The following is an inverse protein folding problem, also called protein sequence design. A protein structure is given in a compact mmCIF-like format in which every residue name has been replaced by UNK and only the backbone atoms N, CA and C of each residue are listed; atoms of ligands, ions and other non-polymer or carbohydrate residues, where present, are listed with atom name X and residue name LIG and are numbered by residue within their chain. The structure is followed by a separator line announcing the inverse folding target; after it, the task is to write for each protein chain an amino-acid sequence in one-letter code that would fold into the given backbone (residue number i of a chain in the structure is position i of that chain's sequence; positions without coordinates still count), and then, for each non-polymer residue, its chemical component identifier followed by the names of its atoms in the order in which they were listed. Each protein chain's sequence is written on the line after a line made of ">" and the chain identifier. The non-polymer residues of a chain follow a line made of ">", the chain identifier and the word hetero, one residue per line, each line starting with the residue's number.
data_IF_744156308758
#
_entry.id   IF_744156308758
#
_cell.length_a   1.000
_cell.length_b   1.000
_cell.length_c   1.000
_cell.angle_alpha   90.00
_cell.angle_beta   90.00
_cell.angle_gamma   90.00
#
_symmetry.space_group_name_H-M   'P 1'
#
loop_
_entity.id
_entity.type
_entity.pdbx_description
1 polymer ?
#
# COMPACT_ATOMS: atom_id res chain seq x y z
N UNK A 1 12.84 -25.99 -29.36
CA UNK A 1 11.78 -25.74 -29.39
C UNK A 1 11.47 -25.40 -28.00
N UNK A 2 11.59 -24.71 -26.68
CA UNK A 2 11.25 -24.49 -25.71
C UNK A 2 9.38 -23.93 -25.78
N UNK A 3 8.44 -25.05 -25.34
CA UNK A 3 6.98 -24.60 -25.63
C UNK A 3 7.23 -23.46 -24.95
N UNK A 4 6.54 -22.20 -25.63
CA UNK A 4 6.44 -21.27 -25.14
C UNK A 4 4.96 -22.27 -24.33
N UNK A 5 5.25 -21.79 -22.69
CA UNK A 5 3.96 -21.79 -21.92
C UNK A 5 3.99 -20.50 -21.93
N UNK A 6 2.77 -19.55 -22.78
CA UNK A 6 2.35 -18.11 -21.74
C UNK A 6 1.94 -18.54 -20.31
N UNK A 7 2.10 -17.49 -19.83
CA UNK A 7 1.96 -18.07 -18.29
C UNK A 7 -0.44 -17.95 -18.25
N UNK A 8 -0.53 -18.35 -17.55
CA UNK A 8 -1.99 -18.37 -17.98
C UNK A 8 -2.63 -17.59 -16.82
N UNK A 9 -2.90 -16.14 -16.97
CA UNK A 9 -3.08 -14.75 -16.17
C UNK A 9 -5.01 -15.40 -16.02
N UNK A 10 -5.30 -15.73 -14.80
CA UNK A 10 -6.33 -15.40 -14.08
C UNK A 10 -7.13 -14.32 -14.47
N UNK A 11 -8.21 -13.67 -14.88
CA UNK A 11 -9.18 -12.52 -14.52
C UNK A 11 -9.66 -12.38 -13.64
N UNK A 12 -9.11 -10.57 -13.83
CA UNK A 12 -9.69 -9.98 -12.09
C UNK A 12 -11.02 -10.18 -12.33
N UNK A 13 -11.57 -10.89 -11.91
CA UNK A 13 -13.03 -11.01 -11.81
C UNK A 13 -13.44 -10.79 -9.98
N UNK A 14 -14.55 -10.50 -9.82
CA UNK A 14 -15.11 -10.37 -8.74
C UNK A 14 -14.76 -8.65 -8.01
N UNK A 15 -15.03 -8.40 -6.79
CA UNK A 15 -14.92 -7.01 -6.37
C UNK A 15 -13.80 -7.12 -5.47
N UNK A 16 -12.78 -6.18 -5.99
CA UNK A 16 -11.55 -6.36 -4.95
C UNK A 16 -11.13 -5.24 -3.50
N UNK A 17 -11.26 -6.26 -2.67
CA UNK A 17 -10.75 -4.66 -1.30
C UNK A 17 -9.45 -4.46 -1.23
N UNK A 18 -9.11 -2.83 -0.95
CA UNK A 18 -8.15 -2.16 -1.01
C UNK A 18 -7.87 -1.88 0.56
N UNK A 19 -6.85 -2.53 1.41
CA UNK A 19 -6.59 -2.53 2.74
C UNK A 19 -5.90 -1.43 3.45
N UNK A 20 -6.15 -0.39 3.69
CA UNK A 20 -4.87 0.85 3.82
C UNK A 20 -4.49 0.98 5.68
N UNK A 21 -3.87 0.47 6.03
CA UNK A 21 -3.37 1.05 7.71
C UNK A 21 -2.56 2.34 7.14
N UNK A 22 -2.87 2.98 7.87
CA UNK A 22 -2.90 4.45 8.02
C UNK A 22 -3.60 5.22 6.94
N UNK A 23 -4.67 5.87 7.25
CA UNK A 23 -6.10 6.39 6.66
C UNK A 23 -5.56 8.09 6.61
N UNK A 24 -4.84 8.73 6.73
CA UNK A 24 -4.17 9.47 6.24
C UNK A 24 -4.30 10.33 5.23
N UNK A 25 -3.68 11.70 5.20
CA UNK A 25 -3.90 12.34 3.74
C UNK A 25 -3.12 11.61 2.23
N UNK A 26 -2.22 10.73 2.56
CA UNK A 26 -2.08 10.13 1.19
C UNK A 26 -3.50 8.64 0.61
N UNK A 27 -3.89 7.99 1.48
CA UNK A 27 -4.93 7.22 1.54
C UNK A 27 -6.20 7.87 1.83
N UNK A 28 -6.63 8.63 2.07
CA UNK A 28 -7.88 9.58 1.83
C UNK A 28 -8.05 10.48 0.57
N UNK A 29 -6.99 11.11 -0.02
CA UNK A 29 -7.00 11.73 -1.42
C UNK A 29 -6.64 10.59 -2.45
N UNK A 30 -6.49 9.28 -2.62
CA UNK A 30 -6.18 8.82 -3.48
C UNK A 30 -7.39 7.44 -3.37
N UNK A 31 -8.65 7.39 -1.90
CA UNK A 31 -9.55 6.65 -2.28
C UNK A 31 -10.65 8.20 -3.08
N UNK A 32 -10.73 8.90 -2.41
CA UNK A 32 -11.33 10.51 -3.06
C UNK A 32 -11.06 10.47 -4.26
N UNK A 33 -9.82 10.45 -5.27
CA UNK A 33 -9.67 10.21 -6.33
C UNK A 33 -10.33 8.92 -7.54
N UNK A 34 -10.47 8.02 -6.64
CA UNK A 34 -11.14 7.23 -7.10
C UNK A 34 -12.64 7.40 -7.16
N UNK A 35 -12.99 7.34 -6.27
CA UNK A 35 -14.50 7.82 -6.15
C UNK A 35 -14.89 8.88 -6.78
N UNK A 36 -14.02 10.06 -7.28
CA UNK A 36 -14.42 10.91 -8.21
C UNK A 36 -14.27 10.61 -9.64
N UNK A 37 -13.37 9.93 -9.87
CA UNK A 37 -12.99 9.42 -11.24
C UNK A 37 -14.24 8.05 -11.78
N UNK A 38 -14.94 7.61 -10.22
CA UNK A 38 -16.00 6.62 -10.58
C UNK A 38 -17.12 7.50 -10.80
N UNK A 39 -17.40 8.39 -10.68
CA UNK A 39 -18.42 9.38 -11.28
C UNK A 39 -18.35 10.43 -12.54
N UNK A 40 -16.99 9.85 -12.59
CA UNK A 40 -16.78 11.24 -13.88
C UNK A 40 -16.34 12.31 -13.69
N UNK A 41 -16.33 13.05 -12.58
CA UNK A 41 -15.78 13.79 -11.90
C UNK A 41 -14.16 14.13 -12.00
N UNK A 42 -13.12 13.29 -12.01
CA UNK A 42 -12.30 13.28 -11.89
C UNK A 42 -11.54 12.51 -13.10
N UNK A 43 -10.26 12.79 -13.42
CA UNK A 43 -9.28 11.86 -14.49
C UNK A 43 -8.14 11.16 -13.73
N UNK A 44 -7.79 10.09 -14.04
CA UNK A 44 -7.17 9.49 -12.93
C UNK A 44 -5.28 9.70 -13.47
N UNK A 45 -5.29 11.57 -13.94
CA UNK A 45 -3.73 11.82 -14.02
C UNK A 45 -3.02 10.86 -13.45
N UNK A 46 -1.71 11.02 -14.01
CA UNK A 46 -0.41 10.47 -12.97
C UNK A 46 -0.60 8.95 -12.76
N UNK A 47 -1.80 8.30 -13.17
CA UNK A 47 -1.80 6.72 -13.11
C UNK A 47 -0.99 5.86 -14.36
N UNK A 48 -0.36 5.16 -13.97
CA UNK A 48 0.06 4.69 -14.97
C UNK A 48 -0.45 3.67 -16.03
N UNK A 49 -1.18 2.90 -14.73
CA UNK A 49 -2.11 1.34 -15.14
C UNK A 49 -3.30 2.01 -15.97
N UNK A 50 -3.78 3.26 -16.02
CA UNK A 50 -4.71 4.11 -16.25
C UNK A 50 -4.67 4.88 -17.96
N UNK A 51 -3.50 5.62 -17.66
CA UNK A 51 -3.02 6.78 -18.97
C UNK A 51 -1.77 5.27 -19.29
N UNK A 52 -1.35 5.06 -19.18
CA UNK A 52 -0.33 4.48 -20.15
C UNK A 52 -0.22 3.31 -21.19
N UNK A 53 0.31 3.64 -22.52
CA UNK A 53 0.09 2.81 -23.45
C UNK A 53 1.39 1.84 -23.48
N UNK A 54 0.73 0.33 -24.21
CA UNK A 54 2.34 -0.57 -23.84
C UNK A 54 2.38 -0.84 -25.60
N UNK A 55 3.48 -0.35 -26.19
CA UNK A 55 3.67 -0.96 -27.55
C UNK A 55 4.22 -2.39 -27.77
N UNK A 56 3.22 -2.46 -28.69
CA UNK A 56 3.60 -4.04 -28.85
C UNK A 56 3.89 -4.02 -30.29
N UNK A 57 4.53 -5.35 -30.96
CA UNK A 57 5.26 -5.22 -32.32
C UNK A 57 5.99 -4.15 -32.70
N UNK A 58 6.31 -4.10 -33.86
CA UNK A 58 7.32 -3.59 -34.83
C UNK A 58 7.20 -2.07 -34.49
N UNK A 59 7.68 -1.20 -34.81
CA UNK A 59 7.54 0.64 -34.56
C UNK A 59 6.37 0.86 -35.57
N UNK A 60 6.40 0.28 -36.95
CA UNK A 60 6.06 0.66 -37.93
C UNK A 60 4.21 0.27 -38.20
N UNK A 61 3.79 -0.60 -36.91
CA UNK A 61 2.55 -0.98 -36.73
C UNK A 61 1.54 -0.50 -36.09
N UNK A 62 2.24 0.93 -35.21
CA UNK A 62 1.39 1.73 -34.40
C UNK A 62 0.75 1.24 -33.48
N UNK A 63 0.88 -0.15 -32.61
CA UNK A 63 0.29 -0.86 -31.86
C UNK A 63 0.19 -0.54 -30.38
N UNK A 64 -0.28 0.30 -29.93
CA UNK A 64 -0.17 1.15 -28.95
C UNK A 64 -1.40 1.28 -27.49
N UNK A 65 -2.00 0.08 -27.27
CA UNK A 65 -3.00 0.07 -26.43
C UNK A 65 -3.10 0.31 -25.36
N UNK A 66 -3.83 1.34 -24.84
CA UNK A 66 -3.82 1.42 -23.06
C UNK A 66 -3.24 0.17 -22.22
N UNK A 67 -2.57 0.04 -21.17
CA UNK A 67 -1.72 -0.71 -20.50
C UNK A 67 -3.87 -1.32 -19.86
N UNK A 68 -4.03 -1.01 -19.24
CA UNK A 68 -5.73 -1.04 -18.65
C UNK A 68 -6.64 -2.10 -20.00
N UNK A 69 -6.88 -1.44 -21.14
CA UNK A 69 -6.94 -2.49 -21.96
C UNK A 69 -6.50 -3.58 -22.41
N UNK A 70 -5.13 -4.16 -22.41
CA UNK A 70 -4.32 -4.73 -22.33
C UNK A 70 -4.48 -6.24 -21.80
N UNK A 71 -3.93 -5.98 -20.84
CA UNK A 71 -4.38 -7.11 -19.27
C UNK A 71 -5.27 -6.42 -17.95
N UNK A 72 -5.75 -7.61 -18.11
CA UNK A 72 -6.92 -7.73 -17.16
C UNK A 72 -6.86 -7.38 -15.46
N UNK A 73 -6.52 -6.36 -15.67
CA UNK A 73 -6.54 -5.12 -14.48
C UNK A 73 -7.84 -4.98 -13.39
N UNK A 74 -8.03 -5.28 -12.04
CA UNK A 74 -9.57 -4.81 -11.42
C UNK A 74 -10.17 -3.61 -11.96
N UNK A 75 -11.23 -3.83 -12.31
CA UNK A 75 -12.08 -2.46 -12.77
C UNK A 75 -11.77 -1.36 -11.50
N UNK A 76 -11.45 -0.18 -11.72
CA UNK A 76 -11.60 0.86 -10.48
C UNK A 76 -13.28 0.54 -10.07
N UNK A 77 -14.56 0.37 -10.97
CA UNK A 77 -15.37 0.79 -10.08
C UNK A 77 -16.07 -0.32 -9.11
N UNK A 78 -15.00 -1.75 -9.27
CA UNK A 78 -15.27 -2.66 -8.75
C UNK A 78 -14.31 -2.42 -6.81
N UNK A 79 -13.80 -1.57 -6.97
CA UNK A 79 -13.18 -1.49 -5.75
C UNK A 79 -13.36 -1.44 -4.33
N UNK A 80 -13.37 -1.61 -3.28
CA UNK A 80 -13.75 -1.31 -2.23
C UNK A 80 -12.63 -0.91 -1.04
N UNK A 81 -13.30 0.00 -0.45
CA UNK A 81 -12.11 0.78 0.52
C UNK A 81 -12.05 0.09 1.61
N UNK A 82 -11.15 -0.23 2.81
CA UNK A 82 -11.04 0.11 4.27
C UNK A 82 -9.56 -0.02 4.99
N UNK A 83 -9.87 0.37 6.00
CA UNK A 83 -8.26 0.40 6.76
C UNK A 83 -8.47 0.60 8.39
N UNK A 84 -7.11 1.06 8.87
CA UNK A 84 -6.86 0.99 10.00
C UNK A 84 -6.34 2.48 10.46
N UNK A 85 -6.78 3.17 11.43
CA UNK A 85 -5.98 4.16 11.97
C UNK A 85 -5.99 4.71 13.38
N UNK A 86 -5.09 5.33 13.56
CA UNK A 86 -4.79 6.10 15.21
C UNK A 86 -5.86 7.47 15.33
N UNK A 87 -6.42 7.35 14.83
CA UNK A 87 -7.79 8.68 15.07
C UNK A 87 -9.47 7.67 14.66
N UNK A 88 -10.30 8.42 15.11
CA UNK A 88 -11.43 7.63 14.56
C UNK A 88 -11.81 8.13 13.37
N UNK A 89 -11.91 9.17 12.84
CA UNK A 89 -12.37 10.31 11.81
C UNK A 89 -12.53 9.22 10.53
N UNK A 90 -13.00 9.83 10.33
CA UNK A 90 -13.87 9.18 8.80
C UNK A 90 -12.81 9.75 7.92
N UNK A 91 -13.41 9.03 6.55
CA UNK A 91 -12.22 9.06 5.11
C UNK A 91 -12.60 10.35 4.73
N UNK A 92 -13.33 10.74 4.76
CA UNK A 92 -14.10 12.06 5.12
C UNK A 92 -13.36 13.37 5.61
N UNK A 93 -13.11 12.97 7.06
CA UNK A 93 -12.60 13.75 7.61
C UNK A 93 -11.52 14.06 7.88
N UNK A 94 -10.87 13.06 7.38
CA UNK A 94 -9.29 12.93 7.28
C UNK A 94 -8.91 13.31 5.95
N UNK A 95 -9.81 13.60 4.94
CA UNK A 95 -9.44 14.20 3.61
C UNK A 95 -9.72 15.68 4.37
N UNK A 96 -10.56 16.06 4.25
CA UNK A 96 -11.08 17.17 5.11
C UNK A 96 -9.47 18.30 5.98
N UNK A 97 -9.10 17.54 6.79
CA UNK A 97 -8.09 17.54 7.24
C UNK A 97 -6.89 17.54 6.84
N UNK A 98 -6.42 16.76 5.65
CA UNK A 98 -5.81 16.74 5.20
C UNK A 98 -5.42 17.75 4.31
N UNK A 99 -6.72 18.72 3.03
CA UNK A 99 -6.36 19.81 2.86
C UNK A 99 -5.79 19.60 1.85
N UNK A 100 -5.23 18.21 0.47
CA UNK A 100 -5.00 18.11 -0.56
C UNK A 100 -5.67 18.23 -1.57
N UNK A 101 -7.05 18.19 -1.29
CA UNK A 101 -8.29 18.27 -2.08
C UNK A 101 -9.50 19.25 -1.91
N UNK A 102 -9.76 20.49 -2.14
CA UNK A 102 -10.39 21.57 -1.75
C UNK A 102 -11.83 21.11 -1.18
N UNK A 103 -12.59 21.42 -0.46
CA UNK A 103 -13.77 20.56 -0.33
C UNK A 103 -14.72 20.93 -1.13
N UNK A 104 -15.31 21.77 -2.05
CA UNK A 104 -15.72 21.24 -3.46
C UNK A 104 -16.04 19.97 -3.98
N UNK A 105 -14.22 19.48 -4.07
CA UNK A 105 -14.11 18.76 -5.07
C UNK A 105 -14.27 17.45 -3.91
N UNK A 106 -14.30 17.46 -2.62
CA UNK A 106 -14.64 16.35 -1.92
C UNK A 106 -16.26 16.18 -1.77
N UNK A 107 -17.22 17.42 -1.65
CA UNK A 107 -18.79 16.91 -1.60
C UNK A 107 -19.28 16.04 -2.25
N UNK A 108 -18.64 16.14 -3.68
CA UNK A 108 -19.58 15.40 -4.68
C UNK A 108 -19.61 13.84 -4.88
N UNK A 109 -18.53 13.33 -3.50
CA UNK A 109 -17.75 11.86 -3.06
C UNK A 109 -17.92 11.53 -1.60
N UNK A 110 -18.33 12.68 -0.86
CA UNK A 110 -18.83 12.80 0.45
C UNK A 110 -19.28 11.22 1.42
N UNK A 111 -20.72 11.06 0.50
CA UNK A 111 -21.40 9.88 1.14
C UNK A 111 -20.25 8.56 0.97
N UNK A 112 -19.21 8.37 -0.02
CA UNK A 112 -18.88 7.48 -0.34
C UNK A 112 -17.55 7.58 0.55
N UNK A 113 -16.69 8.27 1.07
CA UNK A 113 -15.95 8.66 2.15
C UNK A 113 -16.32 8.74 3.34
N UNK A 114 -17.60 9.10 4.13
CA UNK A 114 -17.68 8.69 5.28
C UNK A 114 -18.37 7.56 5.20
N UNK A 115 -18.77 6.69 4.53
CA UNK A 115 -18.68 5.37 4.58
C UNK A 115 -17.48 4.42 4.94
N UNK A 116 -16.37 4.97 4.93
CA UNK A 116 -15.02 4.46 5.24
C UNK A 116 -14.80 5.28 6.40
N UNK A 117 -15.14 3.89 7.72
CA UNK A 117 -14.67 4.38 9.02
C UNK A 117 -13.43 3.63 9.48
N UNK A 118 -12.51 4.18 10.18
CA UNK A 118 -11.23 3.18 10.09
C UNK A 118 -11.30 2.58 11.22
N UNK A 119 -10.84 0.97 11.30
CA UNK A 119 -10.71 0.30 12.19
C UNK A 119 -9.61 0.46 13.34
N UNK A 120 -9.72 -0.04 14.60
CA UNK A 120 -8.80 0.61 15.55
C UNK A 120 -7.15 0.31 15.01
N UNK A 121 -6.29 0.96 15.26
CA UNK A 121 -4.72 0.83 14.34
C UNK A 121 -4.02 0.03 15.68
N UNK A 122 -2.96 -1.10 15.13
CA UNK A 122 -1.68 -1.12 16.17
C UNK A 122 -0.98 -0.20 16.08
N UNK A 123 -0.24 0.30 17.16
CA UNK A 123 0.52 1.06 17.68
C UNK A 123 1.03 0.76 18.73
N UNK A 124 2.55 1.46 18.37
CA UNK A 124 3.30 1.43 19.59
C UNK A 124 4.32 2.73 19.20
N UNK A 125 4.48 3.38 20.80
CA UNK A 125 4.82 5.05 20.74
C UNK A 125 6.53 5.30 20.55
N UNK A 126 6.96 3.83 20.40
CA UNK A 126 8.55 3.82 20.56
C UNK A 126 9.02 3.80 18.98
N UNK A 127 7.99 3.11 18.43
CA UNK A 127 8.34 3.43 16.73
C UNK A 127 7.71 4.74 15.80
N UNK A 128 6.56 5.23 16.62
CA UNK A 128 6.28 6.03 16.15
C UNK A 128 5.91 7.69 17.59
N UNK A 129 6.99 8.37 17.47
CA UNK A 129 6.78 9.71 18.95
C UNK A 129 6.53 10.37 18.68
N UNK A 130 5.79 10.81 17.37
CA UNK A 130 4.71 12.56 17.41
C UNK A 130 3.32 12.25 17.80
N UNK A 131 2.90 10.90 17.61
CA UNK A 131 1.61 10.82 17.60
C UNK A 131 0.96 10.08 18.76
N UNK A 132 -0.01 10.67 19.34
CA UNK A 132 -0.76 9.90 20.40
C UNK A 132 -1.89 9.46 19.91
N UNK A 133 -2.56 8.37 19.67
CA UNK A 133 -3.17 7.62 19.44
C UNK A 133 -4.63 7.28 20.29
N UNK A 134 -5.93 7.94 19.65
CA UNK A 134 -6.98 7.31 20.40
C UNK A 134 -8.23 6.44 19.84
N UNK A 135 -7.55 5.86 18.64
CA UNK A 135 -8.15 4.74 18.16
C UNK A 135 -7.52 3.61 17.88
N UNK A 136 -6.15 3.11 18.75
CA UNK A 136 -5.73 1.83 19.02
C UNK A 136 -6.42 0.73 19.43
N UNK A 137 -5.80 -0.73 19.07
CA UNK A 137 -5.78 -1.87 19.41
C UNK A 137 -5.40 -2.34 21.02
N UNK A 138 -5.25 -2.82 21.41
CA UNK A 138 -4.53 -3.49 23.18
C UNK A 138 -4.53 -4.98 22.60
N UNK A 139 -3.50 -5.18 23.50
CA UNK A 139 -2.82 -6.85 23.37
C UNK A 139 -1.45 -6.68 23.54
N UNK A 140 -0.90 -7.99 23.51
CA UNK A 140 0.68 -8.21 23.14
C UNK A 140 0.70 -8.27 21.25
N UNK A 141 1.66 -8.51 20.76
CA UNK A 141 1.89 -8.37 19.39
C UNK A 141 1.31 -9.56 18.57
N UNK A 142 1.32 -10.37 19.36
CA UNK A 142 0.69 -11.77 18.51
C UNK A 142 -1.37 -11.83 18.85
N UNK A 143 -1.90 -11.09 19.84
CA UNK A 143 -3.27 -10.98 19.91
C UNK A 143 -3.22 -9.57 18.85
N UNK A 144 -2.25 -8.88 18.91
CA UNK A 144 -2.38 -7.90 18.04
C UNK A 144 -2.80 -8.15 16.43
N UNK A 145 -1.77 -9.35 16.22
CA UNK A 145 -1.75 -9.80 14.51
C UNK A 145 -3.13 -10.52 14.21
N UNK A 146 -3.76 -11.54 15.35
CA UNK A 146 -5.06 -12.39 15.70
C UNK A 146 -6.36 -11.36 15.22
N UNK A 147 -5.79 -10.10 16.01
CA UNK A 147 -6.90 -8.93 15.65
C UNK A 147 -7.18 -8.55 14.15
N UNK A 148 -5.92 -8.10 13.78
CA UNK A 148 -6.07 -7.89 12.25
C UNK A 148 -6.42 -8.89 11.43
N UNK A 149 -5.77 -9.90 11.51
CA UNK A 149 -6.54 -11.12 11.16
C UNK A 149 -8.09 -11.33 11.09
N UNK A 150 -8.86 -10.97 12.15
CA UNK A 150 -10.09 -10.79 12.32
C UNK A 150 -10.81 -10.14 11.74
N UNK A 151 -10.26 -8.77 11.89
CA UNK A 151 -10.87 -7.33 10.93
C UNK A 151 -10.82 -7.77 9.50
N UNK A 152 -9.60 -8.51 9.07
CA UNK A 152 -9.50 -8.89 7.21
C UNK A 152 -10.46 -9.94 6.93
N UNK A 153 -10.81 -11.06 7.72
CA UNK A 153 -11.82 -11.84 7.81
C UNK A 153 -13.17 -11.45 8.07
N UNK A 154 -13.69 -10.47 8.74
CA UNK A 154 -14.63 -9.43 8.76
C UNK A 154 -15.30 -8.08 7.59
N UNK A 155 -13.70 -7.79 7.29
CA UNK A 155 -14.11 -6.84 6.18
C UNK A 155 -14.57 -7.99 4.95
N UNK A 156 -13.72 -8.99 4.32
CA UNK A 156 -13.86 -9.34 3.55
C UNK A 156 -15.48 -10.30 3.38
N UNK A 157 -16.18 -10.39 4.39
CA UNK A 157 -17.19 -11.02 4.16
C UNK A 157 -18.08 -10.09 4.15
N UNK A 158 -18.15 -9.46 5.35
CA UNK A 158 -19.00 -7.65 5.02
C UNK A 158 -19.25 -7.55 3.79
N UNK A 159 -18.26 -7.18 2.94
CA UNK A 159 -18.19 -6.56 1.83
C UNK A 159 -18.04 -7.66 0.50
N UNK A 160 -18.59 -9.07 0.56
CA UNK A 160 -18.60 -10.21 -0.28
C UNK A 160 -17.38 -10.32 -1.14
N UNK A 161 -16.58 -9.93 -0.61
CA UNK A 161 -14.79 -9.70 -1.57
C UNK A 161 -14.81 -11.00 -1.99
N UNK A 162 -13.91 -11.02 -2.92
CA UNK A 162 -13.17 -12.44 -3.56
C UNK A 162 -11.58 -12.20 -3.30
N UNK A 163 -11.05 -11.02 -3.73
CA UNK A 163 -10.00 -10.63 -3.57
C UNK A 163 -9.41 -9.20 -2.88
N UNK A 164 -8.75 -9.78 -1.98
CA UNK A 164 -8.15 -8.51 -1.08
C UNK A 164 -6.15 -7.88 -1.70
N UNK A 165 -5.89 -6.61 -1.29
CA UNK A 165 -5.02 -6.53 -1.21
C UNK A 165 -4.43 -5.67 -0.22
N UNK A 166 -3.31 -5.71 0.92
CA UNK A 166 -2.90 -4.47 1.41
C UNK A 166 -1.97 -3.44 1.17
N UNK A 167 -1.89 -2.02 1.66
CA UNK A 167 -1.18 -1.54 1.04
C UNK A 167 -1.02 -0.38 2.82
N UNK A 168 0.60 -0.66 3.11
CA UNK A 168 0.74 0.17 4.27
C UNK A 168 0.92 1.89 3.69
N UNK A 169 0.14 2.46 4.26
CA UNK A 169 0.34 3.81 4.47
C UNK A 169 0.46 4.72 5.73
N UNK A 170 0.94 3.65 7.00
CA UNK A 170 0.84 4.35 8.46
C UNK A 170 2.25 5.55 8.27
N UNK A 171 2.25 6.16 9.18
CA UNK A 171 3.67 7.06 9.48
C UNK A 171 4.74 6.22 9.51
N UNK A 172 5.98 6.80 8.98
CA UNK A 172 7.21 6.10 8.70
C UNK A 172 7.87 5.77 10.64
N UNK A 173 7.92 4.45 10.60
CA UNK A 173 8.78 4.62 11.79
C UNK A 173 10.01 4.50 11.94
N UNK A 174 10.45 4.41 13.64
CA UNK A 174 12.07 4.75 13.24
C UNK A 174 13.00 3.89 12.74
N UNK A 175 13.68 3.88 12.44
CA UNK A 175 14.39 3.11 11.02
C UNK A 175 15.29 2.19 12.34
N UNK A 176 14.80 0.91 11.93
CA UNK A 176 15.92 -0.64 12.43
C UNK A 176 16.22 -1.34 11.91
N UNK A 177 17.09 -1.97 12.43
CA UNK A 177 18.37 -3.21 11.74
C UNK A 177 17.18 -4.19 12.10
N UNK A 178 17.84 -5.48 11.16
CA UNK A 178 17.45 -6.50 11.56
C UNK A 178 17.71 -7.68 12.41
N UNK A 179 17.52 -8.03 13.38
CA UNK A 179 17.33 -8.52 14.64
C UNK A 179 17.54 -10.08 14.37
N UNK A 180 17.83 -10.76 15.40
CA UNK A 180 17.50 -12.52 15.46
C UNK A 180 16.16 -12.78 15.06
N UNK A 181 15.06 -11.93 15.82
CA UNK A 181 13.85 -11.81 15.91
C UNK A 181 13.56 -12.25 13.99
N UNK A 182 13.95 -11.47 13.19
CA UNK A 182 13.85 -11.66 11.86
C UNK A 182 14.36 -12.32 10.86
N UNK A 183 14.92 -13.55 11.43
CA UNK A 183 15.94 -14.11 10.75
C UNK A 183 15.08 -15.55 10.44
N UNK A 184 13.87 -15.59 10.64
CA UNK A 184 13.14 -17.38 10.07
C UNK A 184 11.71 -16.87 10.34
N UNK A 185 11.16 -17.64 9.93
CA UNK A 185 9.39 -17.33 10.46
C UNK A 185 9.15 -17.66 11.70
N UNK A 186 9.80 -19.10 11.99
CA UNK A 186 10.00 -19.72 13.04
C UNK A 186 10.44 -18.65 14.33
N UNK A 187 11.27 -17.86 14.03
CA UNK A 187 11.75 -16.96 14.83
C UNK A 187 11.14 -15.34 15.29
N UNK A 188 10.38 -15.38 14.18
CA UNK A 188 9.62 -14.35 14.07
C UNK A 188 8.34 -14.25 14.83
N UNK A 189 7.75 -15.67 14.51
CA UNK A 189 6.25 -16.02 15.43
C UNK A 189 6.78 -16.16 16.94
N UNK A 190 8.06 -17.16 17.17
CA UNK A 190 8.35 -16.45 18.61
C UNK A 190 8.40 -15.41 19.06
N UNK A 191 9.23 -14.39 18.50
CA UNK A 191 8.72 -13.33 18.83
C UNK A 191 7.48 -12.21 18.86
N UNK A 192 6.84 -12.65 18.08
CA UNK A 192 4.95 -12.31 18.29
C UNK A 192 4.34 -13.01 19.41
N UNK A 193 4.78 -14.15 19.80
CA UNK A 193 4.15 -14.89 20.83
C UNK A 193 4.60 -13.67 22.10
N UNK A 194 5.65 -14.08 21.92
CA UNK A 194 6.93 -13.34 23.29
C UNK A 194 6.74 -11.62 23.16
N UNK A 195 5.76 -10.94 22.56
CA UNK A 195 5.69 -9.51 22.92
C UNK A 195 6.94 -8.61 22.50
N UNK A 196 8.05 -9.56 21.93
CA UNK A 196 9.37 -8.97 21.19
C UNK A 196 9.23 -7.51 20.63
N UNK A 197 9.73 -6.20 21.60
CA UNK A 197 9.62 -5.17 21.14
C UNK A 197 10.61 -4.82 19.60
N UNK A 198 11.06 -5.73 19.27
CA UNK A 198 11.93 -5.73 18.02
C UNK A 198 10.57 -6.06 16.80
N UNK A 199 9.15 -6.20 17.32
CA UNK A 199 8.53 -6.16 15.97
C UNK A 199 7.92 -5.08 16.13
N UNK A 200 7.90 -4.14 14.85
CA UNK A 200 7.10 -2.86 15.22
C UNK A 200 5.78 -3.17 14.14
N UNK A 201 4.82 -2.38 14.81
CA UNK A 201 3.42 -2.00 14.09
C UNK A 201 3.40 -2.30 12.90
N UNK A 202 4.39 -2.25 11.33
CA UNK A 202 3.90 -2.51 10.45
C UNK A 202 4.47 -4.05 9.83
N UNK A 203 5.55 -4.32 10.94
CA UNK A 203 5.73 -6.11 10.45
C UNK A 203 4.19 -6.89 11.22
N UNK A 204 3.85 -6.31 12.07
CA UNK A 204 2.18 -6.80 12.64
C UNK A 204 1.60 -7.19 11.45
N UNK A 205 1.13 -6.27 10.37
CA UNK A 205 0.44 -5.87 9.35
C UNK A 205 0.86 -6.82 8.23
N UNK A 206 2.01 -6.80 8.14
CA UNK A 206 2.87 -7.43 6.86
C UNK A 206 2.33 -8.94 7.12
N UNK A 207 3.06 -9.33 8.45
CA UNK A 207 2.57 -11.03 8.88
C UNK A 207 1.27 -11.28 9.01
N UNK A 208 -0.02 -10.66 9.19
CA UNK A 208 -1.50 -11.29 8.98
C UNK A 208 -1.86 -11.00 7.59
N UNK A 209 -1.10 -10.30 6.81
CA UNK A 209 -1.99 -10.47 4.81
C UNK A 209 -1.02 -11.14 4.50
N UNK A 210 -0.06 -11.58 5.11
CA UNK A 210 0.62 -12.58 4.08
C UNK A 210 0.67 -13.78 4.94
N UNK A 211 -0.38 -14.23 6.02
CA UNK A 211 -0.30 -15.22 6.69
C UNK A 211 -1.86 -15.96 5.76
N UNK A 212 -2.73 -14.85 5.89
CA UNK A 212 -3.39 -15.13 5.22
C UNK A 212 -3.57 -14.70 3.64
N UNK A 213 -2.18 -14.91 3.19
CA UNK A 213 -2.29 -15.10 1.36
C UNK A 213 -2.66 -14.09 0.44
N UNK A 214 -2.68 -12.58 1.47
CA UNK A 214 -3.15 -11.20 0.98
C UNK A 214 -1.62 -10.57 0.31
N UNK A 215 -1.90 -9.90 -1.24
CA UNK A 215 -0.93 -9.65 -1.50
C UNK A 215 -0.37 -8.41 -0.77
N UNK A 216 0.85 -8.01 -0.31
CA UNK A 216 0.82 -6.81 0.79
C UNK A 216 2.10 -5.85 0.07
N UNK A 217 2.08 -4.54 0.03
CA UNK A 217 2.67 -3.16 -0.49
C UNK A 217 3.34 -2.25 0.70
N UNK A 218 4.26 -2.24 1.00
CA UNK A 218 4.74 -1.25 1.83
C UNK A 218 5.50 0.06 0.83
N UNK A 219 4.09 1.00 1.66
CA UNK A 219 4.30 2.63 0.66
C UNK A 219 5.14 3.52 1.74
N UNK A 220 6.05 2.92 3.21
CA UNK A 220 7.00 3.35 3.61
C UNK A 220 8.55 3.19 3.66
N UNK A 221 9.42 3.78 4.50
CA UNK A 221 10.82 3.20 4.02
C UNK A 221 11.52 2.14 5.70
N UNK A 222 10.65 2.29 6.42
CA UNK A 222 10.57 1.38 7.13
C UNK A 222 10.23 -0.08 6.81
N UNK A 223 11.07 -1.35 7.53
CA UNK A 223 11.50 -2.67 7.30
C UNK A 223 10.58 -3.31 7.20
N UNK A 224 8.87 -2.90 7.89
CA UNK A 224 7.79 -3.95 7.65
C UNK A 224 8.04 -5.26 7.02
N UNK A 225 7.84 -5.79 5.35
CA UNK A 225 7.76 -7.04 5.20
C UNK A 225 9.25 -7.61 4.35
N UNK A 226 10.12 -6.27 4.36
CA UNK A 226 11.13 -6.50 4.22
C UNK A 226 12.85 -6.97 5.13
N UNK A 227 12.49 -8.36 5.33
CA UNK A 227 12.88 -9.08 6.50
C UNK A 227 13.02 -10.60 6.30
N UNK A 228 14.01 -11.08 6.54
CA UNK A 228 14.00 -12.69 5.93
C UNK A 228 12.83 -13.51 6.38
N UNK A 229 12.13 -13.35 7.85
CA UNK A 229 10.98 -14.49 8.02
C UNK A 229 10.02 -13.95 6.84
N UNK A 230 9.76 -12.57 6.78
CA UNK A 230 8.66 -12.56 6.15
C UNK A 230 8.61 -12.84 4.74
N UNK A 231 9.82 -12.60 4.56
CA UNK A 231 10.04 -13.42 2.66
C UNK A 231 9.89 -14.73 2.66
N UNK A 232 10.24 -15.63 3.92
CA UNK A 232 10.12 -17.02 4.02
C UNK A 232 8.54 -17.25 3.95
N UNK A 233 7.60 -16.04 4.92
CA UNK A 233 6.55 -16.64 4.68
C UNK A 233 5.60 -16.07 3.44
N UNK A 234 5.88 -15.09 2.63
CA UNK A 234 5.55 -15.38 1.38
C UNK A 234 6.06 -16.06 0.25
N UNK A 235 6.98 -16.85 0.47
CA UNK A 235 7.68 -17.56 -0.49
C UNK A 235 6.22 -19.43 0.27
N UNK A 236 5.82 -19.39 1.68
CA UNK A 236 5.25 -20.24 1.68
C UNK A 236 3.82 -20.45 1.61
N UNK A 237 3.62 -19.04 1.38
CA UNK A 237 1.77 -18.42 1.14
C UNK A 237 1.66 -18.20 -0.18
N UNK A 238 3.14 -18.24 -1.45
CA UNK A 238 2.71 -17.86 -2.49
C UNK A 238 2.21 -16.45 -2.88
N UNK A 239 2.35 -15.62 -1.35
CA UNK A 239 1.93 -13.87 -1.53
C UNK A 239 3.08 -13.08 -2.44
N UNK A 240 3.01 -12.61 -3.24
CA UNK A 240 3.21 -11.00 -3.80
C UNK A 240 3.42 -10.60 -2.62
N UNK A 241 4.63 -10.02 -2.32
CA UNK A 241 5.35 -8.82 -1.25
C UNK A 241 5.79 -7.70 -2.24
N UNK A 242 5.55 -6.22 -1.92
CA UNK A 242 6.21 -5.27 -2.81
C UNK A 242 6.67 -4.24 -1.41
N UNK A 243 7.77 -3.24 -2.13
CA UNK A 243 8.01 -2.07 -1.27
C UNK A 243 9.66 -1.77 -1.60
N UNK A 244 10.12 -0.24 -1.24
CA UNK A 244 9.66 -0.36 0.12
C UNK A 244 9.74 1.55 -0.42
N UNK A 245 8.73 2.55 0.13
CA UNK A 245 8.36 3.78 0.18
C UNK A 245 8.05 4.15 -1.15
N UNK A 246 7.53 4.67 -1.25
CA UNK A 246 6.77 5.49 -2.46
C UNK A 246 7.41 6.46 -3.33
N UNK A 247 7.82 5.96 -4.45
CA UNK A 247 8.65 6.85 -5.38
C UNK A 247 7.84 7.99 -6.38
N UNK A 248 7.80 8.96 -5.53
CA UNK A 248 6.14 10.12 -6.06
C UNK A 248 7.01 11.30 -6.84
N UNK A 249 7.92 11.96 -6.27
CA UNK A 249 8.38 13.25 -6.58
C UNK A 249 9.63 13.55 -6.62
N UNK A 250 10.40 14.14 -5.90
CA UNK A 250 11.54 14.65 -5.95
C UNK A 250 12.81 13.21 -6.18
N UNK A 251 12.57 12.01 -5.73
CA UNK A 251 13.43 10.86 -6.04
C UNK A 251 12.59 10.40 -7.05
N UNK A 252 12.03 10.19 -7.76
CA UNK A 252 11.39 10.02 -8.96
C UNK A 252 11.97 10.65 -10.26
N UNK A 253 12.10 11.91 -10.35
CA UNK A 253 12.90 12.78 -11.01
C UNK A 253 14.69 12.50 -10.70
N UNK A 254 14.92 12.17 -9.38
CA UNK A 254 16.41 11.52 -9.80
C UNK A 254 16.57 10.48 -10.05
N UNK A 255 15.88 9.48 -10.20
CA UNK A 255 15.53 8.10 -10.99
C UNK A 255 16.10 8.34 -12.60
N UNK A 256 15.41 9.21 -13.30
CA UNK A 256 15.28 9.97 -14.59
C UNK A 256 16.57 10.64 -14.81
N UNK A 257 17.27 11.34 -14.01
CA UNK A 257 17.75 12.76 -14.48
C UNK A 257 19.55 11.69 -14.01
N UNK A 258 19.41 11.27 -13.24
CA UNK A 258 20.55 10.40 -12.28
C UNK A 258 21.32 9.29 -13.84
N UNK A 259 20.48 8.60 -14.35
CA UNK A 259 20.52 8.10 -15.23
C UNK A 259 20.72 8.52 -16.80
N UNK A 260 20.42 9.74 -17.59
CA UNK A 260 20.70 10.26 -17.96
C UNK A 260 21.91 10.80 -18.13
N UNK A 261 22.31 11.80 -17.19
CA UNK A 261 23.79 12.29 -17.24
C UNK A 261 24.77 10.79 -17.35
N UNK A 262 24.43 9.72 -16.44
CA UNK A 262 25.62 8.53 -16.62
C UNK A 262 25.12 8.00 -18.23
N UNK A 263 24.14 8.07 -19.01
CA UNK A 263 24.28 7.82 -20.06
C UNK A 263 25.08 8.57 -21.28
N UNK A 264 24.95 10.06 -20.92
CA UNK A 264 25.83 10.84 -21.52
C UNK A 264 27.27 11.46 -20.86
N UNK A 265 27.70 10.43 -20.23
CA UNK A 265 28.83 10.61 -20.00
C UNK A 265 29.12 12.22 -19.28
N UNK A 266 28.48 12.81 -18.30
CA UNK A 266 28.72 14.34 -18.10
C UNK A 266 29.24 14.33 -16.93
N UNK A 267 29.60 13.17 -16.40
CA UNK A 267 30.04 13.40 -15.10
C UNK A 267 29.15 13.99 -13.83
N UNK A 268 29.47 13.52 -12.55
CA UNK A 268 28.70 14.40 -11.40
C UNK A 268 29.01 14.26 -10.15
N UNK A 269 29.72 15.32 -9.99
CA UNK A 269 30.53 15.84 -8.67
C UNK A 269 29.83 15.91 -7.10
N UNK A 270 28.27 16.49 -7.18
CA UNK A 270 27.68 16.37 -6.02
C UNK A 270 26.20 16.39 -6.61
N UNK A 271 25.20 16.04 -5.28
CA UNK A 271 23.71 16.15 -5.94
C UNK A 271 22.89 16.55 -4.49
N UNK A 272 22.84 17.66 -4.02
CA UNK A 272 21.92 18.53 -3.05
C UNK A 272 20.30 18.17 -3.45
N UNK A 273 19.90 18.14 -2.22
CA UNK A 273 18.39 17.38 -2.07
C UNK A 273 17.81 17.83 -0.86
N UNK A 274 16.81 19.04 -0.72
CA UNK A 274 16.23 19.55 0.43
C UNK A 274 14.69 18.97 0.10
N UNK A 275 13.82 18.87 1.30
CA UNK A 275 12.72 18.70 1.56
C UNK A 275 11.36 19.31 2.04
N UNK A 276 11.36 20.58 1.69
CA UNK A 276 10.11 21.14 3.26
C UNK A 276 8.95 20.59 3.17
N UNK A 277 8.16 19.97 4.31
CA UNK A 277 6.76 19.83 3.62
C UNK A 277 5.92 19.76 5.04
N UNK A 278 4.55 20.05 5.19
CA UNK A 278 3.61 20.58 6.03
C UNK A 278 2.59 20.41 6.09
#
# INVERSE_FOLDING_TARGET
>A
MTKNHAPKISPASGRLGVLLPGMGAVSSTFVAGVELMKKGLGRPIGSLTQLQTIRLGKRYENRNPLIRDFVPLADPAGLVFGGWDLFPDSLFEAAVKAGVLPLEQLAPVRQELESVEPMPAVFDQEYVRNLTATHAKRGTRWELACQVMEDIAAFKKRHNLERLVMIWCGSTEVSTEPTATHASLAALERGLKADSKDIPPSMVYAYAAIKLGIPYANGAPNLSADVPALVELAEKTATPIAGKDFKTGQTMMKTVIGPAIKTRVLGLNGWYSTNILG
#
